data_IF_244288655202
#
_entry.id   IF_244288655202
#
_cell.length_a   1.000
_cell.length_b   1.000
_cell.length_c   1.000
_cell.angle_alpha   90.00
_cell.angle_beta   90.00
_cell.angle_gamma   90.00
#
_symmetry.space_group_name_H-M   'P 1'
#
loop_
_entity.id
_entity.type
_entity.pdbx_description
1 polymer ?
#
# COMPACT_ATOMS: atom_id res chain seq x y z
N UNK A 1 -3.69 -18.68 7.79
CA UNK A 1 -3.42 -17.08 7.59
C UNK A 1 -4.18 -16.63 7.97
N UNK A 2 -3.83 -15.40 8.98
CA UNK A 2 -4.76 -14.79 9.79
C UNK A 2 -5.20 -13.34 8.87
N UNK A 3 -6.61 -13.69 7.95
CA UNK A 3 -6.79 -13.02 7.24
C UNK A 3 -8.73 -12.39 7.45
N UNK A 4 -9.06 -10.82 7.85
CA UNK A 4 -10.14 -10.88 8.01
C UNK A 4 -11.19 -11.64 6.48
N UNK A 5 -12.27 -12.11 6.91
CA UNK A 5 -13.00 -12.72 5.17
C UNK A 5 -14.63 -11.65 4.83
N UNK A 6 -14.70 -10.77 5.48
CA UNK A 6 -15.79 -9.55 5.65
C UNK A 6 -14.95 -8.38 5.28
N UNK A 7 -14.92 -7.57 4.12
CA UNK A 7 -14.50 -6.67 4.12
C UNK A 7 -15.13 -5.24 5.22
N UNK A 8 -14.60 -4.37 5.92
CA UNK A 8 -15.34 -2.76 6.33
C UNK A 8 -15.32 -2.04 5.17
N UNK A 9 -16.67 -1.63 4.91
CA UNK A 9 -16.20 -0.17 4.28
C UNK A 9 -15.05 0.83 4.77
N UNK A 10 -14.66 1.60 3.76
CA UNK A 10 -13.77 3.05 4.25
C UNK A 10 -13.92 4.16 3.48
N UNK A 11 -13.67 5.78 3.59
CA UNK A 11 -12.95 6.45 3.41
C UNK A 11 -12.16 6.46 3.18
N UNK A 12 -10.70 6.22 2.09
CA UNK A 12 -9.11 7.05 2.27
C UNK A 12 -9.12 8.15 2.00
N UNK A 13 -8.63 8.34 3.20
CA UNK A 13 -8.25 10.30 2.82
C UNK A 13 -7.22 10.71 1.96
N UNK A 14 -7.68 11.68 1.44
CA UNK A 14 -6.66 12.57 0.54
C UNK A 14 -4.87 12.25 1.29
N UNK A 15 -4.65 12.06 0.11
CA UNK A 15 -2.60 12.14 1.10
C UNK A 15 -1.85 12.48 -0.09
N UNK A 16 -0.99 13.16 0.76
CA UNK A 16 0.76 13.59 -0.31
C UNK A 16 1.05 12.24 0.14
N UNK A 17 1.67 11.68 -1.16
CA UNK A 17 2.36 10.24 -1.42
C UNK A 17 3.14 10.75 -1.96
N UNK A 18 4.65 10.37 -1.84
CA UNK A 18 6.14 10.13 -1.99
C UNK A 18 6.26 8.93 -2.62
N UNK A 19 6.62 8.45 -3.66
CA UNK A 19 6.57 6.73 -4.02
C UNK A 19 7.91 6.60 -5.25
N UNK A 20 8.10 5.63 -6.03
CA UNK A 20 9.03 5.15 -6.65
C UNK A 20 8.04 4.28 -7.35
N UNK A 21 7.65 4.43 -8.72
CA UNK A 21 6.65 3.34 -9.44
C UNK A 21 7.74 2.38 -10.23
N UNK A 22 6.96 1.55 -10.27
CA UNK A 22 7.86 0.20 -11.10
C UNK A 22 6.61 -0.75 -12.18
N UNK A 23 6.85 -0.90 -13.81
CA UNK A 23 5.74 -1.52 -14.03
C UNK A 23 6.79 -3.26 -14.31
N UNK A 24 5.79 -4.45 -14.46
CA UNK A 24 5.95 -5.45 -14.07
C UNK A 24 5.59 -6.57 -13.16
N UNK A 25 5.83 -7.53 -13.27
CA UNK A 25 5.18 -8.44 -12.14
C UNK A 25 5.71 -8.07 -10.55
N UNK A 26 4.93 -8.37 -9.67
CA UNK A 26 4.83 -7.63 -8.90
C UNK A 26 5.79 -8.76 -7.83
N UNK A 27 5.95 -10.05 -7.82
CA UNK A 27 6.93 -10.81 -7.42
C UNK A 27 8.74 -10.10 -7.57
N UNK A 28 8.65 -8.94 -8.84
CA UNK A 28 9.89 -8.75 -9.41
C UNK A 28 10.29 -7.53 -8.60
N UNK A 29 8.97 -6.45 -8.98
CA UNK A 29 8.88 -4.66 -9.02
C UNK A 29 8.93 -4.35 -7.21
N UNK A 30 8.13 -5.16 -6.69
CA UNK A 30 7.92 -4.77 -5.60
C UNK A 30 8.81 -4.66 -4.47
N UNK A 31 10.03 -5.81 -4.25
CA UNK A 31 10.72 -6.22 -3.53
C UNK A 31 11.95 -4.88 -3.94
N UNK A 32 12.08 -4.29 -4.96
CA UNK A 32 13.15 -3.76 -6.06
C UNK A 32 12.84 -2.04 -5.54
N UNK A 33 11.21 -1.88 -5.82
CA UNK A 33 10.61 -0.74 -5.30
C UNK A 33 11.11 -0.44 -3.77
N UNK A 34 10.38 -1.22 -2.72
CA UNK A 34 10.55 -1.05 -1.50
C UNK A 34 12.14 -0.83 -0.95
N UNK A 35 13.29 -1.65 -1.42
CA UNK A 35 14.83 -1.59 -1.65
C UNK A 35 14.59 -0.34 -1.73
N UNK A 36 14.57 0.82 -2.96
CA UNK A 36 15.04 2.02 -3.39
C UNK A 36 14.32 2.42 -2.20
N UNK A 37 12.60 2.66 -2.08
CA UNK A 37 12.53 3.36 -1.38
C UNK A 37 13.21 3.62 0.46
N UNK A 38 13.36 2.33 0.89
CA UNK A 38 13.95 2.12 2.45
C UNK A 38 15.48 3.20 2.16
N UNK A 39 16.11 2.72 1.02
CA UNK A 39 17.30 3.25 1.43
C UNK A 39 17.08 5.37 1.01
N UNK A 40 16.01 5.53 0.54
CA UNK A 40 16.02 7.06 0.58
C UNK A 40 15.56 7.78 1.94
N UNK A 41 14.62 7.12 2.69
CA UNK A 41 13.94 7.35 3.59
C UNK A 41 14.27 8.42 4.77
N UNK A 42 15.29 7.96 4.82
CA UNK A 42 16.45 9.02 5.97
C UNK A 42 16.47 10.55 4.73
N UNK A 43 16.70 10.43 3.84
CA UNK A 43 16.58 11.64 3.51
C UNK A 43 15.55 12.29 2.74
N UNK A 44 14.31 11.29 3.04
CA UNK A 44 13.04 12.10 3.17
C UNK A 44 12.55 12.55 4.30
N UNK A 45 12.89 11.83 5.18
CA UNK A 45 12.77 12.58 6.87
C UNK A 45 13.33 13.67 7.67
N UNK A 46 14.87 14.01 6.81
CA UNK A 46 15.17 15.01 7.09
C UNK A 46 14.10 16.15 6.97
N UNK A 47 13.47 16.47 5.90
CA UNK A 47 12.67 17.89 5.51
C UNK A 47 10.97 17.58 5.56
N UNK A 48 10.89 16.35 5.88
CA UNK A 48 9.08 16.15 6.03
C UNK A 48 9.17 15.19 6.61
N UNK A 49 7.43 15.12 7.42
CA UNK A 49 7.34 14.10 8.51
C UNK A 49 6.65 12.74 7.51
N UNK A 50 7.10 11.65 7.65
CA UNK A 50 6.26 10.67 7.33
C UNK A 50 5.72 10.02 8.13
N UNK A 51 3.88 10.12 7.28
CA UNK A 51 2.95 9.32 8.21
C UNK A 51 2.91 7.99 8.36
N UNK A 52 3.70 7.49 6.99
CA UNK A 52 2.93 6.11 6.82
C UNK A 52 3.20 5.85 5.97
N UNK A 53 3.72 4.20 5.55
CA UNK A 53 4.26 3.24 4.51
C UNK A 53 3.00 2.80 3.69
N UNK A 54 3.13 2.62 2.99
CA UNK A 54 1.49 2.21 1.30
C UNK A 54 2.42 2.06 0.33
N UNK A 55 1.66 0.67 0.08
CA UNK A 55 1.94 0.90 -1.20
C UNK A 55 0.57 1.37 -2.31
N UNK A 56 0.62 1.18 -3.68
CA UNK A 56 -0.53 2.09 -4.26
C UNK A 56 -0.20 0.72 -5.81
N UNK A 57 -1.46 -0.02 -6.33
CA UNK A 57 -1.07 -1.18 -7.61
C UNK A 57 -2.26 -1.13 -7.91
N UNK A 58 -2.19 -1.49 -9.49
CA UNK A 58 -3.31 -1.83 -10.55
C UNK A 58 -2.50 -3.05 -11.05
N UNK A 59 -3.69 -3.93 -10.94
CA UNK A 59 -3.09 -5.09 -11.24
C UNK A 59 -3.21 -5.34 -13.00
N UNK A 60 -4.10 -5.02 -13.56
CA UNK A 60 -3.97 -5.19 -14.69
C UNK A 60 -2.93 -4.68 -15.46
N UNK A 61 -2.74 -3.27 -15.65
CA UNK A 61 -1.43 -2.41 -16.00
C UNK A 61 0.13 -3.13 -15.70
N UNK A 62 -0.28 -3.59 -14.59
CA UNK A 62 0.77 -4.52 -13.35
C UNK A 62 2.14 -3.43 -13.27
N UNK A 63 1.02 -1.93 -12.67
CA UNK A 63 1.83 -0.99 -12.19
C UNK A 63 2.09 -0.83 -10.22
N UNK A 64 3.22 -0.65 -9.59
CA UNK A 64 3.34 -0.77 -8.52
C UNK A 64 4.01 0.20 -8.09
N UNK A 65 3.73 0.60 -6.81
CA UNK A 65 4.14 2.17 -6.20
C UNK A 65 4.52 1.50 -4.86
N UNK A 66 5.45 1.88 -4.80
CA UNK A 66 6.30 1.93 -3.37
C UNK A 66 6.42 3.20 -2.75
N UNK A 67 5.82 3.35 -1.48
CA UNK A 67 6.25 5.36 -1.06
C UNK A 67 5.35 5.74 0.35
N UNK A 68 5.46 6.41 0.81
CA UNK A 68 5.20 6.71 2.10
C UNK A 68 4.40 8.12 1.92
N UNK A 69 3.20 8.20 2.58
CA UNK A 69 2.24 9.51 3.11
C UNK A 69 3.82 10.62 3.95
N UNK A 70 2.77 11.77 3.86
CA UNK A 70 3.77 12.51 4.38
C UNK A 70 2.32 13.42 4.85
N UNK A 71 2.83 14.26 6.13
CA UNK A 71 1.93 15.09 6.83
C UNK A 71 1.44 16.28 5.85
N UNK A 72 2.19 16.82 4.62
CA UNK A 72 1.90 17.79 3.84
C UNK A 72 2.89 17.37 2.81
N UNK A 73 2.51 18.28 1.69
CA UNK A 73 3.29 18.68 0.30
C UNK A 73 4.43 18.64 0.65
N UNK A 74 5.71 17.75 0.12
CA UNK A 74 6.99 17.64 0.06
C UNK A 74 7.35 19.56 -0.38
N UNK A 75 8.22 19.45 0.88
CA UNK A 75 9.53 20.80 0.91
C UNK A 75 10.32 20.36 0.11
N UNK A 76 11.16 19.01 -0.07
CA UNK A 76 12.13 18.74 -0.75
C UNK A 76 12.49 17.29 -1.05
N UNK A 77 12.47 16.59 -1.84
CA UNK A 77 12.78 15.26 -2.52
C UNK A 77 14.15 14.67 -2.62
N UNK A 78 14.93 13.82 -2.65
CA UNK A 78 15.80 13.39 -3.19
C UNK A 78 15.69 12.95 -4.72
N UNK A 79 16.34 13.10 -5.58
CA UNK A 79 16.47 12.38 -6.97
C UNK A 79 15.79 10.80 -6.72
N UNK A 80 14.74 11.04 -7.80
CA UNK A 80 14.46 9.90 -8.07
C UNK A 80 12.82 8.93 -7.34
N UNK A 81 12.61 10.18 -7.05
CA UNK A 81 11.10 9.92 -6.22
C UNK A 81 10.08 10.84 -6.85
N UNK A 82 8.69 10.62 -7.27
CA UNK A 82 8.21 10.85 -7.53
C UNK A 82 7.16 11.49 -6.43
N UNK A 83 5.93 12.41 -6.97
CA UNK A 83 4.83 12.89 -5.84
C UNK A 83 3.68 12.95 -6.65
N UNK A 84 2.80 12.38 -5.95
CA UNK A 84 1.32 12.82 -6.17
C UNK A 84 0.39 12.98 -5.41
N UNK A 85 -0.56 13.83 -5.26
CA UNK A 85 -1.81 14.13 -4.15
C UNK A 85 -2.87 13.00 -4.39
N UNK A 86 -2.80 11.73 -3.56
CA UNK A 86 -3.60 10.61 -3.95
C UNK A 86 -4.56 11.18 -3.55
N UNK A 87 -6.31 11.02 -4.06
CA UNK A 87 -6.97 11.71 -3.48
C UNK A 87 -7.79 10.47 -2.54
N UNK A 88 -7.60 9.22 -2.66
CA UNK A 88 -8.53 8.10 -1.83
C UNK A 88 -9.84 8.16 -2.98
N UNK A 89 -10.64 7.73 -1.56
CA UNK A 89 -12.03 8.00 -1.53
C UNK A 89 -12.46 6.22 -1.32
N UNK A 90 -13.42 5.59 -1.57
CA UNK A 90 -14.16 4.48 -1.11
C UNK A 90 -13.72 3.08 -1.62
N UNK A 91 -12.89 2.54 -0.34
CA UNK A 91 -12.28 1.30 -0.03
C UNK A 91 -13.29 0.18 0.62
N UNK A 92 -13.15 -1.13 0.11
CA UNK A 92 -13.45 -2.12 1.16
C UNK A 92 -12.24 -2.27 1.57
N UNK A 93 -11.99 -2.62 3.39
CA UNK A 93 -11.25 -2.95 3.84
C UNK A 93 -10.79 -4.02 4.31
N UNK A 94 -9.47 -4.90 3.94
CA UNK A 94 -9.36 -6.59 4.89
C UNK A 94 -7.97 -5.99 5.91
N UNK A 95 -7.94 -7.38 6.73
CA UNK A 95 -6.96 -6.80 7.60
C UNK A 95 -6.20 -8.55 7.73
N UNK A 96 -4.73 -8.16 7.52
CA UNK A 96 -4.34 -9.21 7.69
C UNK A 96 -3.07 -9.03 8.66
N UNK A 97 -2.95 -10.37 9.52
CA UNK A 97 -2.49 -10.45 11.01
C UNK A 97 -1.34 -11.37 10.23
N UNK A 98 0.17 -10.67 10.18
CA UNK A 98 1.43 -11.79 10.07
C UNK A 98 2.25 -11.21 9.60
N UNK A 99 2.96 -12.73 8.55
CA UNK A 99 4.27 -12.44 7.68
C UNK A 99 3.69 -11.47 6.65
N UNK A 100 4.46 -10.56 6.49
CA UNK A 100 4.61 -10.41 4.63
C UNK A 100 4.35 -11.32 3.82
N UNK A 101 5.19 -12.52 4.00
CA UNK A 101 5.49 -13.61 3.13
C UNK A 101 3.32 -14.67 3.01
N UNK A 102 2.78 -13.95 3.54
CA UNK A 102 1.57 -14.34 3.19
C UNK A 102 0.65 -13.39 2.51
N UNK A 103 0.95 -12.07 2.10
CA UNK A 103 0.63 -10.71 1.26
C UNK A 103 0.17 -11.83 0.64
N UNK A 104 0.63 -11.96 -0.56
CA UNK A 104 0.86 -13.23 -1.98
C UNK A 104 -0.71 -13.63 -1.56
N UNK A 105 -0.71 -14.49 -1.03
CA UNK A 105 -1.79 -15.13 -0.56
C UNK A 105 -2.57 -14.31 -0.04
N UNK A 106 -2.64 -13.68 0.87
CA UNK A 106 -3.85 -12.89 1.21
C UNK A 106 -4.30 -12.20 0.52
N UNK A 107 -3.91 -11.59 -0.94
CA UNK A 107 -4.71 -10.61 -1.77
C UNK A 107 -5.42 -11.72 -2.75
N UNK A 108 -4.83 -12.68 -3.06
CA UNK A 108 -5.41 -13.54 -4.00
C UNK A 108 -6.77 -13.90 -3.28
N UNK A 109 -7.22 -14.37 -2.51
CA UNK A 109 -8.40 -14.45 -1.24
C UNK A 109 -8.96 -13.39 -1.48
N UNK A 110 -8.83 -11.94 -1.13
CA UNK A 110 -9.11 -10.50 -0.75
C UNK A 110 -9.88 -10.72 -2.30
N UNK A 111 -9.24 -10.95 -3.73
CA UNK A 111 -10.31 -10.74 -4.45
C UNK A 111 -10.68 -11.62 -5.34
N UNK A 112 -11.06 -13.02 -4.70
CA UNK A 112 -11.62 -14.21 -4.10
C UNK A 112 -13.47 -13.84 -4.21
N UNK A 113 -12.65 -13.04 -2.42
CA UNK A 113 -13.98 -12.90 -1.93
C UNK A 113 -15.28 -11.52 -2.52
N UNK A 114 -14.31 -10.54 -2.91
CA UNK A 114 -14.79 -9.69 -3.85
C UNK A 114 -15.88 -9.87 -5.17
N UNK A 115 -15.11 -10.97 -6.04
CA UNK A 115 -15.79 -11.74 -6.93
C UNK A 115 -17.06 -12.35 -6.21
N UNK A 116 -16.91 -13.36 -5.19
CA UNK A 116 -17.76 -14.34 -4.27
C UNK A 116 -19.03 -13.33 -4.23
N UNK A 117 -18.40 -12.37 -3.49
CA UNK A 117 -20.03 -11.51 -3.19
C UNK A 117 -20.32 -10.30 -3.79
N UNK A 118 -19.74 -10.51 -5.31
CA UNK A 118 -20.16 -9.00 -6.22
C UNK A 118 -19.96 -7.88 -5.73
N UNK A 119 -18.77 -7.67 -5.02
CA UNK A 119 -18.68 -6.15 -4.54
C UNK A 119 -18.32 -5.46 -5.99
N UNK A 120 -18.86 -4.08 -6.41
CA UNK A 120 -18.66 -3.43 -7.76
C UNK A 120 -17.32 -2.51 -7.22
N UNK A 121 -16.41 -2.71 -8.26
CA UNK A 121 -14.98 -2.19 -8.59
C UNK A 121 -14.80 -0.64 -8.92
N UNK A 122 -14.23 0.08 -8.42
CA UNK A 122 -13.97 1.01 -8.92
C UNK A 122 -12.59 1.50 -9.84
N UNK A 123 -12.34 2.06 -10.55
CA UNK A 123 -11.18 1.90 -11.36
C UNK A 123 -10.59 3.25 -10.87
N UNK A 124 -9.30 2.03 -9.81
CA UNK A 124 -8.28 3.14 -8.96
C UNK A 124 -6.96 2.21 -8.34
N UNK A 125 -6.57 2.80 -7.92
CA UNK A 125 -5.41 2.10 -7.32
C UNK A 125 -5.83 1.41 -5.77
N UNK A 126 -5.34 0.21 -5.91
CA UNK A 126 -5.43 -0.66 -4.65
C UNK A 126 -4.32 -0.57 -3.72
N UNK A 127 -4.54 -0.68 -2.26
CA UNK A 127 -3.38 0.18 -1.50
C UNK A 127 -3.25 -1.42 -0.87
N UNK A 128 -1.91 -1.47 -0.20
CA UNK A 128 -1.51 -1.93 0.90
C UNK A 128 -0.87 -1.07 1.98
N UNK A 129 -1.55 -0.77 3.16
CA UNK A 129 -1.06 -0.34 4.23
C UNK A 129 -0.60 -0.86 5.51
N UNK A 130 1.02 -0.31 5.68
CA UNK A 130 1.90 -1.05 6.47
C UNK A 130 1.85 -0.42 7.95
N UNK A 131 0.80 -1.09 8.97
CA UNK A 131 0.49 -0.31 9.73
C UNK A 131 1.18 -0.28 11.19
N UNK A 132 2.08 -1.16 11.44
CA UNK A 132 2.95 -0.92 12.25
C UNK A 132 4.29 -1.46 11.58
N UNK A 133 5.51 -1.31 12.60
CA UNK A 133 6.47 -1.37 11.97
C UNK A 133 7.56 -2.82 11.90
N UNK A 134 8.10 -3.26 11.41
CA UNK A 134 8.53 -4.78 11.40
C UNK A 134 9.33 -5.14 11.39
N UNK A 135 10.46 -3.81 12.37
CA UNK A 135 11.77 -3.40 12.61
C UNK A 135 11.83 -3.75 14.33
N UNK A 136 10.34 -3.52 14.89
CA UNK A 136 10.22 -3.54 16.07
C UNK A 136 9.02 -4.32 16.54
N UNK A 137 8.42 -4.77 15.56
CA UNK A 137 6.91 -5.85 15.69
C UNK A 137 7.24 -7.30 15.45
N UNK A 138 7.04 -8.48 16.04
CA UNK A 138 6.84 -9.74 15.68
C UNK A 138 6.35 -10.09 14.66
N UNK A 139 6.57 -10.82 13.69
CA UNK A 139 6.38 -11.19 12.46
C UNK A 139 4.82 -11.90 12.54
N UNK A 140 4.34 -11.95 13.50
CA UNK A 140 3.38 -12.88 13.23
C UNK A 140 2.11 -12.07 13.76
N UNK A 141 2.86 -10.57 14.19
CA UNK A 141 1.69 -9.61 14.92
C UNK A 141 1.85 -8.50 13.99
N UNK A 142 2.35 -8.52 12.56
CA UNK A 142 2.06 -7.68 11.79
C UNK A 142 1.01 -7.53 11.28
N UNK A 143 0.71 -6.16 10.97
CA UNK A 143 -0.69 -5.82 10.27
C UNK A 143 -0.58 -5.58 9.25
N UNK A 144 -1.14 -5.57 8.16
CA UNK A 144 -1.35 -5.04 7.17
C UNK A 144 -2.58 -4.72 6.41
N UNK A 145 -3.18 -3.53 6.32
CA UNK A 145 -4.87 -3.70 5.79
C UNK A 145 -4.58 -3.89 4.12
N UNK A 146 -5.22 -4.52 3.33
CA UNK A 146 -5.47 -4.16 2.08
C UNK A 146 -6.71 -4.31 1.91
N UNK A 147 -6.94 -2.83 0.86
CA UNK A 147 -7.97 -2.11 0.74
C UNK A 147 -7.96 -2.22 -1.06
N UNK A 148 -9.69 -2.38 -1.63
CA UNK A 148 -9.84 -2.58 -2.60
C UNK A 148 -10.53 -1.44 -3.16
N UNK A 149 -10.49 -0.67 -3.93
CA UNK A 149 -11.57 0.48 -4.38
C UNK A 149 -12.64 -0.53 -5.26
N UNK A 150 -13.52 0.53 -4.57
CA UNK A 150 -15.54 0.20 -4.77
C UNK A 150 -16.02 1.34 -5.13
N UNK A 151 -17.29 0.70 -5.75
CA UNK A 151 -18.24 1.96 -6.59
C UNK A 151 -18.76 2.30 -4.32
#
# INVERSE_FOLDING_TARGET
MNLTQKPDPMTWPETHYVFIEKVGRFQDTAPQAWQSVHQLVPSISEHNKITGYVSLYQVGPKIYRAGVSLAAAPEHLPEGLAYTLFKGGKYSRFVLTGPYSDLGEASGRVFEIVSETKIQLRDDYCIENYVNDPRTTPEQQLITEILIPTV
#
